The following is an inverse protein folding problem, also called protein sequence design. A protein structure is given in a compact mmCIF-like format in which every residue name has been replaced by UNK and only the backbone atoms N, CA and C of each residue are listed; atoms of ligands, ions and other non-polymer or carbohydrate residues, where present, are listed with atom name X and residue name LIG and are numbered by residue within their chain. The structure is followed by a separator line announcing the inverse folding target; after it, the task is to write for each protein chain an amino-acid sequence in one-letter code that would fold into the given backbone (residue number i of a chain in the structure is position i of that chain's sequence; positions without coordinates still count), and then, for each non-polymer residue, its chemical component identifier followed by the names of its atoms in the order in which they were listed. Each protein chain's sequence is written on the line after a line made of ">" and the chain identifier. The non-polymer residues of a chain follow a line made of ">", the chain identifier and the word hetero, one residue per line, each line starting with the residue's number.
data_IF_532835902643
#
_entry.id   IF_532835902643
#
_cell.length_a   1.000
_cell.length_b   1.000
_cell.length_c   1.000
_cell.angle_alpha   90.00
_cell.angle_beta   90.00
_cell.angle_gamma   90.00
#
_symmetry.space_group_name_H-M   'P 1'
#
loop_
_entity.id
_entity.type
_entity.pdbx_description
1 polymer ?
#
# COMPACT_ATOMS: atom_id res chain seq x y z
N UNK A 1 0.89 -10.04 31.50
CA UNK A 1 1.21 -10.63 30.20
C UNK A 1 0.22 -11.33 29.56
N UNK A 2 -0.41 -12.56 30.32
CA UNK A 2 -1.74 -13.09 29.77
C UNK A 2 -2.69 -12.65 29.69
N UNK A 3 -2.97 -10.81 30.66
CA UNK A 3 -4.21 -10.38 29.96
C UNK A 3 -4.11 -9.67 28.75
N UNK A 4 -3.03 -9.23 28.43
CA UNK A 4 -2.47 -8.40 27.41
C UNK A 4 -2.39 -8.97 25.78
N UNK A 5 -2.16 -10.51 26.23
CA UNK A 5 -2.10 -11.38 24.91
C UNK A 5 -3.33 -12.24 24.53
N UNK A 6 -4.27 -11.95 25.68
CA UNK A 6 -5.90 -13.34 25.19
C UNK A 6 -7.13 -12.34 25.51
N UNK A 7 -7.03 -11.27 25.99
CA UNK A 7 -8.01 -10.28 26.49
C UNK A 7 -8.32 -9.31 25.57
N UNK A 8 -8.95 -9.10 24.64
CA UNK A 8 -9.67 -8.15 23.37
C UNK A 8 -9.85 -7.22 24.04
N UNK A 9 -10.56 -7.09 25.71
CA UNK A 9 -10.87 -6.20 26.62
C UNK A 9 -10.16 -5.33 26.87
N UNK A 10 -8.61 -5.68 27.19
CA UNK A 10 -7.52 -5.08 27.64
C UNK A 10 -7.54 -3.57 27.29
N UNK A 11 -7.37 -2.60 28.48
CA UNK A 11 -7.62 -1.50 28.28
C UNK A 11 -5.82 -0.71 27.60
N UNK A 12 -5.94 0.31 26.76
CA UNK A 12 -4.76 1.17 27.13
C UNK A 12 -3.78 1.27 28.02
N UNK A 13 -4.29 1.28 28.98
CA UNK A 13 -3.29 1.49 30.52
C UNK A 13 -2.96 0.21 30.85
N UNK A 14 -3.75 -0.84 30.33
CA UNK A 14 -3.33 -1.93 30.74
C UNK A 14 -2.18 -2.59 29.81
N UNK A 15 -1.96 -2.59 28.58
CA UNK A 15 -1.03 -2.79 27.64
C UNK A 15 -0.08 -2.34 27.60
N UNK A 16 -0.03 -0.82 28.30
CA UNK A 16 1.00 0.47 28.43
C UNK A 16 1.47 0.19 29.63
N UNK A 17 1.37 -0.75 30.78
CA UNK A 17 1.83 -1.13 31.70
C UNK A 17 2.23 -2.87 31.57
N UNK A 18 1.40 -3.48 30.61
CA UNK A 18 2.39 -4.42 30.28
C UNK A 18 3.64 -3.81 29.38
N UNK A 19 3.56 -2.84 28.63
CA UNK A 19 4.94 -3.12 27.91
C UNK A 19 5.84 -2.18 29.00
N UNK A 20 5.99 -1.42 29.55
CA UNK A 20 6.74 -0.68 30.58
C UNK A 20 7.14 -2.25 31.38
N UNK A 21 6.53 -2.87 32.06
CA UNK A 21 7.05 -3.71 33.06
C UNK A 21 7.89 -5.31 32.26
N UNK A 22 7.34 -5.55 31.10
CA UNK A 22 7.71 -6.90 30.28
C UNK A 22 8.30 -5.98 29.00
N UNK A 23 9.65 -4.85 29.06
CA UNK A 23 10.70 -5.17 28.38
C UNK A 23 10.98 -6.51 27.69
N UNK A 24 11.37 -5.95 26.22
CA UNK A 24 11.83 -7.14 25.78
C UNK A 24 11.18 -8.97 25.69
N UNK A 25 9.91 -8.95 26.05
CA UNK A 25 9.04 -10.18 26.63
C UNK A 25 8.76 -10.68 24.79
N UNK A 26 8.54 -11.60 24.84
CA UNK A 26 7.66 -12.42 23.67
C UNK A 26 6.27 -11.49 23.36
N UNK A 27 6.61 -11.40 21.95
CA UNK A 27 4.85 -10.76 21.08
C UNK A 27 5.00 -9.21 21.91
N UNK A 28 5.99 -8.65 22.25
CA UNK A 28 5.88 -7.24 22.20
C UNK A 28 5.36 -6.44 21.37
N UNK A 29 6.09 -7.05 20.10
CA UNK A 29 5.31 -6.17 18.95
C UNK A 29 3.13 -5.94 18.67
N UNK A 30 3.84 -7.35 19.05
CA UNK A 30 1.68 -7.49 19.26
C UNK A 30 1.25 -6.89 20.68
N UNK A 31 1.47 -6.30 21.55
CA UNK A 31 0.62 -5.48 22.86
C UNK A 31 1.12 -4.42 21.96
N UNK A 32 2.42 -3.66 21.86
CA UNK A 32 2.36 -2.33 21.03
C UNK A 32 0.97 -1.43 19.95
N UNK A 33 1.42 -3.02 19.59
CA UNK A 33 -0.06 -3.02 17.86
C UNK A 33 -1.30 -2.72 18.81
N UNK A 34 -1.74 -3.40 19.92
CA UNK A 34 -2.81 -3.95 20.95
C UNK A 34 -3.48 -2.63 21.31
N UNK A 35 -2.43 -1.84 21.94
CA UNK A 35 -1.92 -0.77 22.90
C UNK A 35 -2.63 0.37 21.78
N UNK A 36 -2.02 0.56 20.64
CA UNK A 36 -1.89 1.47 19.62
C UNK A 36 -3.89 1.77 18.87
N UNK A 37 -3.90 0.61 18.74
CA UNK A 37 -5.80 -0.11 18.61
C UNK A 37 -6.76 0.53 19.56
N UNK A 38 -6.30 0.52 20.35
CA UNK A 38 -6.99 1.21 22.29
C UNK A 38 -7.26 2.98 22.47
N UNK A 39 -5.95 3.66 21.25
CA UNK A 39 -6.23 5.03 21.92
C UNK A 39 -7.37 6.06 21.50
N UNK A 40 -7.32 5.27 20.31
CA UNK A 40 -8.85 5.78 19.85
C UNK A 40 -9.99 6.03 20.89
N UNK A 41 -11.01 6.73 20.91
CA UNK A 41 -11.75 6.25 22.52
C UNK A 41 -11.76 6.16 23.83
N UNK A 42 -10.06 5.84 23.83
CA UNK A 42 -9.66 5.85 25.61
C UNK A 42 -9.73 6.91 26.56
N UNK A 43 -10.00 7.87 26.06
CA UNK A 43 -10.28 9.38 26.71
C UNK A 43 -8.77 10.17 26.89
N UNK A 44 -7.82 9.42 26.54
CA UNK A 44 -6.11 9.86 26.81
C UNK A 44 -6.48 11.31 26.06
N UNK A 45 -5.58 12.10 26.74
CA UNK A 45 -5.38 14.01 26.03
C UNK A 45 -4.41 13.64 24.94
N UNK A 46 -4.55 14.58 24.54
CA UNK A 46 -3.93 14.55 23.02
C UNK A 46 -2.38 14.99 23.09
N UNK A 47 -1.50 16.12 24.17
CA UNK A 47 0.02 15.43 25.17
C UNK A 47 0.35 14.09 25.45
N UNK A 48 -0.60 13.88 25.97
CA UNK A 48 -0.28 12.23 26.59
C UNK A 48 -0.03 11.43 24.78
N UNK A 49 -0.56 11.29 24.43
CA UNK A 49 -0.55 10.48 23.34
C UNK A 49 0.16 10.68 22.09
N UNK A 50 0.94 12.09 22.11
CA UNK A 50 2.48 12.63 21.85
C UNK A 50 3.46 12.15 22.61
N UNK A 51 3.55 12.16 23.67
CA UNK A 51 4.47 12.48 24.23
C UNK A 51 4.54 9.95 24.50
N UNK A 52 3.84 9.58 24.30
CA UNK A 52 3.68 8.28 24.70
C UNK A 52 4.15 7.42 23.35
N UNK A 53 3.91 8.22 21.61
CA UNK A 53 4.07 8.20 20.58
C UNK A 53 6.16 8.51 20.26
N UNK A 54 6.04 9.10 20.77
CA UNK A 54 7.69 10.18 20.84
C UNK A 54 8.51 8.60 21.51
N UNK A 55 8.12 7.89 22.59
CA UNK A 55 8.66 7.44 23.23
C UNK A 55 8.52 5.35 22.58
N UNK A 56 6.91 5.23 21.84
CA UNK A 56 6.92 4.26 21.30
C UNK A 56 6.55 4.76 20.52
N UNK A 57 7.04 4.93 18.59
CA UNK A 57 6.74 5.03 17.73
C UNK A 57 5.79 4.34 16.94
N UNK A 58 4.61 4.72 15.87
CA UNK A 58 3.65 3.99 15.68
C UNK A 58 4.43 2.71 14.60
N UNK A 59 3.91 1.43 14.68
CA UNK A 59 3.69 0.15 14.31
C UNK A 59 2.54 -0.03 13.32
N UNK A 60 1.26 1.07 13.45
CA UNK A 60 -0.02 0.43 12.59
C UNK A 60 0.10 1.61 12.18
N UNK A 61 -0.96 1.51 10.92
CA UNK A 61 -1.40 2.46 10.32
C UNK A 61 -2.24 3.22 11.35
N UNK A 62 -3.64 2.45 12.18
CA UNK A 62 -3.96 3.28 13.17
C UNK A 62 -3.21 4.30 13.91
N UNK A 63 -1.99 3.60 14.65
CA UNK A 63 -1.51 4.57 15.17
C UNK A 63 -0.72 5.26 14.60
N UNK A 64 -0.46 5.75 13.50
CA UNK A 64 -0.22 6.75 12.52
C UNK A 64 -1.20 7.50 12.73
N UNK A 65 -2.25 7.43 12.41
CA UNK A 65 -3.27 8.63 12.37
C UNK A 65 -3.71 9.09 13.91
N UNK A 66 -3.75 8.19 14.95
CA UNK A 66 -4.05 8.71 15.93
C UNK A 66 -3.12 9.42 16.80
N UNK A 67 -1.32 9.36 16.52
CA UNK A 67 -0.32 10.09 17.00
C UNK A 67 -0.41 11.40 16.07
N UNK A 68 -0.76 11.36 14.24
CA UNK A 68 -0.95 12.75 13.75
C UNK A 68 -2.16 13.58 13.97
N UNK A 69 -3.03 12.77 14.33
CA UNK A 69 -4.27 14.18 15.01
C UNK A 69 -4.00 14.34 16.37
N UNK A 70 -3.61 13.66 17.06
CA UNK A 70 -2.78 14.25 18.78
C UNK A 70 -1.71 15.03 18.38
N UNK A 71 -1.14 15.24 16.91
CA UNK A 71 0.28 16.58 16.91
C UNK A 71 -0.71 17.13 16.44
N UNK A 72 -1.46 17.44 15.44
CA UNK A 72 -2.49 18.44 15.50
C UNK A 72 -3.28 19.42 16.24
N UNK A 73 -3.79 18.04 17.60
CA UNK A 73 -4.21 18.89 18.53
C UNK A 73 -3.84 19.44 19.33
N UNK A 74 -2.69 19.88 19.67
CA UNK A 74 -1.67 20.08 20.39
C UNK A 74 -0.55 21.47 19.44
N UNK A 75 -1.07 21.65 18.40
CA UNK A 75 -0.55 22.77 17.66
C UNK A 75 0.47 22.59 16.96
N UNK A 76 0.83 21.08 16.39
CA UNK A 76 2.19 20.70 15.52
C UNK A 76 1.66 20.36 14.15
N UNK A 77 0.65 21.24 13.66
CA UNK A 77 0.02 21.01 12.67
C UNK A 77 0.72 20.92 11.27
N UNK A 78 1.83 21.11 11.05
CA UNK A 78 2.39 21.13 10.14
C UNK A 78 2.95 19.26 10.26
N UNK A 79 3.59 19.01 10.90
CA UNK A 79 4.03 17.62 11.42
C UNK A 79 3.13 16.16 11.46
N UNK A 80 1.50 16.49 12.01
CA UNK A 80 0.69 16.43 11.94
C UNK A 80 0.31 15.74 10.78
N UNK A 81 0.10 17.12 9.86
CA UNK A 81 -0.70 16.93 8.26
C UNK A 81 0.46 15.96 7.71
N UNK A 82 1.98 15.98 7.42
CA UNK A 82 2.75 15.20 6.73
C UNK A 82 2.48 13.65 6.93
N UNK A 83 2.31 13.38 8.38
CA UNK A 83 2.18 12.09 8.88
C UNK A 83 0.97 11.32 8.50
N UNK A 84 -0.39 12.20 8.43
CA UNK A 84 -1.09 11.78 7.22
C UNK A 84 -1.42 11.51 6.44
N UNK A 85 -1.16 12.64 5.34
CA UNK A 85 -0.33 12.56 4.09
C UNK A 85 0.37 11.18 3.53
N UNK A 86 1.26 11.11 4.21
CA UNK A 86 2.33 9.65 4.14
C UNK A 86 1.55 8.28 4.72
N UNK A 87 1.02 8.91 5.41
CA UNK A 87 -0.10 7.52 6.20
C UNK A 87 -1.46 7.01 5.24
N UNK A 88 -1.49 8.21 4.77
CA UNK A 88 -2.51 7.85 3.35
C UNK A 88 -2.28 7.41 2.07
N UNK A 89 -1.06 7.78 1.52
CA UNK A 89 -0.28 7.33 0.60
C UNK A 89 -0.27 5.81 0.89
N UNK A 90 0.81 5.31 1.59
CA UNK A 90 1.24 4.20 1.77
C UNK A 90 1.10 3.25 3.33
N UNK A 91 0.32 3.75 3.88
CA UNK A 91 -0.14 3.45 5.58
C UNK A 91 -1.02 1.86 5.06
N UNK A 92 -0.83 1.20 6.04
CA UNK A 92 -1.99 -0.09 5.80
C UNK A 92 -2.97 0.02 6.64
N UNK A 93 -3.85 0.69 5.62
CA UNK A 93 -4.89 1.21 6.75
C UNK A 93 -6.33 -0.14 7.23
N UNK A 94 -6.67 -0.68 7.87
CA UNK A 94 -8.04 -1.17 7.59
C UNK A 94 -8.88 -0.52 7.51
N UNK A 95 -10.24 -0.53 6.55
CA UNK A 95 -11.07 -0.57 6.12
C UNK A 95 -11.99 0.64 6.34
N UNK A 96 -12.68 -0.15 8.06
CA UNK A 96 -12.88 1.46 8.51
C UNK A 96 -12.32 2.74 8.87
N UNK A 97 -10.87 2.41 9.23
CA UNK A 97 -9.92 3.72 9.61
C UNK A 97 -9.64 4.37 7.97
N UNK A 98 -9.72 3.62 7.17
CA UNK A 98 -9.66 4.12 5.74
C UNK A 98 -10.74 5.17 5.57
N UNK A 99 -11.89 4.60 5.59
CA UNK A 99 -12.96 5.55 5.59
C UNK A 99 -13.00 6.51 6.36
N UNK A 100 -12.65 6.24 7.54
CA UNK A 100 -12.77 7.03 9.00
C UNK A 100 -11.87 8.30 8.82
N UNK A 101 -10.72 7.77 8.50
CA UNK A 101 -9.40 9.12 7.96
C UNK A 101 -9.66 9.67 7.11
N UNK A 102 -10.37 9.20 5.78
CA UNK A 102 -10.91 10.39 4.89
C UNK A 102 -11.63 11.00 4.92
N UNK A 103 -12.96 10.67 6.06
CA UNK A 103 -13.88 11.28 6.36
C UNK A 103 -13.30 12.51 7.02
N UNK A 104 -12.56 12.48 7.90
CA UNK A 104 -12.51 13.22 8.98
C UNK A 104 -10.87 14.23 8.19
N UNK A 105 -9.99 14.39 7.06
CA UNK A 105 -9.38 14.70 6.68
C UNK A 105 -9.46 15.13 5.42
N UNK A 106 -10.30 15.10 4.51
CA UNK A 106 -10.36 14.51 3.25
C UNK A 106 -10.27 16.01 2.55
N UNK A 107 -9.78 17.17 3.49
CA UNK A 107 -9.60 18.44 2.77
C UNK A 107 -7.90 18.73 2.52
N UNK A 108 -7.15 17.81 3.77
CA UNK A 108 -5.61 17.52 3.20
C UNK A 108 -5.40 16.77 1.99
N UNK A 109 -6.33 16.16 1.46
CA UNK A 109 -5.85 15.24 0.30
C UNK A 109 -5.82 15.77 -1.14
N UNK A 110 -4.79 15.74 -1.53
CA UNK A 110 -4.98 16.38 -3.02
C UNK A 110 -4.95 14.55 -3.77
N UNK A 111 -5.73 15.19 -5.45
CA UNK A 111 -5.83 14.14 -6.11
C UNK A 111 -4.18 13.11 -6.51
N UNK A 112 -3.55 13.47 -6.31
CA UNK A 112 -1.74 13.10 -6.05
C UNK A 112 -1.31 12.22 -4.72
N UNK A 113 -1.92 12.40 -3.94
CA UNK A 113 -2.34 11.28 -2.87
C UNK A 113 -3.65 10.24 -2.68
N UNK A 114 -4.34 10.55 -3.55
CA UNK A 114 -5.48 9.65 -3.96
C UNK A 114 -4.72 8.50 -5.15
N UNK A 115 -3.87 9.29 -5.89
CA UNK A 115 -3.06 8.48 -6.89
C UNK A 115 -1.99 7.40 -6.33
N UNK A 116 -1.34 8.09 -5.67
CA UNK A 116 -0.16 7.19 -4.55
C UNK A 116 -0.98 5.96 -3.44
N UNK A 117 -2.59 6.13 -3.05
CA UNK A 117 -3.52 5.42 -2.45
C UNK A 117 -3.45 4.15 -3.18
N UNK A 118 -3.83 4.81 -4.25
CA UNK A 118 -4.85 3.92 -5.58
C UNK A 118 -3.05 2.62 -5.57
N UNK A 119 -2.38 3.19 -5.78
CA UNK A 119 -1.12 2.50 -6.51
C UNK A 119 -0.55 1.89 -5.13
N UNK A 120 -0.62 2.17 -4.08
CA UNK A 120 -0.15 1.65 -3.03
C UNK A 120 -1.30 0.33 -2.44
N UNK A 121 -2.23 0.66 -2.82
CA UNK A 121 -3.35 -0.83 -2.73
C UNK A 121 -3.27 -1.51 -3.66
N UNK A 122 -2.99 -1.10 -5.15
CA UNK A 122 -3.00 -2.03 -6.21
C UNK A 122 -2.20 -3.25 -6.15
N UNK A 123 -0.47 -2.63 -6.01
CA UNK A 123 0.35 -3.37 -5.66
C UNK A 123 0.31 -4.10 -4.38
N UNK A 124 -0.11 -3.72 -3.05
CA UNK A 124 -0.46 -4.78 -2.43
C UNK A 124 -1.31 -5.38 -2.39
N UNK A 125 -2.39 -5.71 -3.54
CA UNK A 125 -3.15 -6.40 -3.37
C UNK A 125 -4.76 -6.38 -2.76
N UNK A 126 -5.10 -4.98 -2.55
CA UNK A 126 -5.76 -4.84 -1.97
C UNK A 126 -6.96 -4.42 -2.61
N UNK A 127 -7.48 -4.70 -3.77
CA UNK A 127 -8.22 -3.89 -4.73
C UNK A 127 -9.44 -3.67 -4.18
N UNK A 128 -10.21 -3.80 -3.78
CA UNK A 128 -11.65 -3.42 -2.64
C UNK A 128 -11.03 -2.24 -2.07
N UNK A 129 -10.30 -2.33 -1.72
CA UNK A 129 -10.13 -0.71 -0.88
C UNK A 129 -9.80 0.24 -1.99
N UNK A 130 -8.72 -0.36 -3.10
CA UNK A 130 -8.42 0.74 -4.25
C UNK A 130 -9.50 1.42 -4.53
N UNK A 131 -10.71 0.16 -5.19
CA UNK A 131 -11.89 0.98 -5.35
C UNK A 131 -12.91 2.04 -5.05
N UNK A 132 -12.76 2.02 -3.70
CA UNK A 132 -13.09 3.14 -2.78
C UNK A 132 -12.82 4.39 -2.91
N UNK A 133 -11.28 4.70 -3.57
CA UNK A 133 -10.53 5.41 -3.62
C UNK A 133 -10.91 6.00 -5.20
N UNK A 134 -10.86 5.26 -6.10
CA UNK A 134 -11.18 5.37 -7.42
C UNK A 134 -12.05 6.66 -7.59
N UNK A 135 -13.19 6.55 -6.87
CA UNK A 135 -14.16 7.93 -7.49
C UNK A 135 -13.33 9.16 -6.98
N UNK A 136 -12.70 9.04 -6.29
CA UNK A 136 -11.75 10.44 -5.55
C UNK A 136 -10.91 10.79 -7.06
N UNK A 137 -10.38 10.14 -7.85
CA UNK A 137 -9.72 10.58 -9.08
C UNK A 137 -10.46 11.21 -10.24
N UNK A 138 -10.22 11.68 -10.88
CA UNK A 138 -10.50 11.99 -12.49
C UNK A 138 -10.26 12.47 -13.41
N UNK A 139 -10.65 12.88 -14.50
CA UNK A 139 -10.06 12.31 -15.78
C UNK A 139 -9.02 11.44 -16.29
N UNK A 140 -7.66 11.52 -16.40
CA UNK A 140 -6.54 10.25 -17.03
C UNK A 140 -6.24 9.84 -15.81
N UNK A 141 -6.34 10.17 -14.80
CA UNK A 141 -5.78 9.31 -13.30
C UNK A 141 -6.81 8.25 -12.81
N UNK A 142 -8.06 8.59 -12.60
CA UNK A 142 -9.10 7.73 -12.83
C UNK A 142 -9.23 6.67 -13.98
N UNK A 143 -8.94 6.99 -15.13
CA UNK A 143 -8.98 6.30 -16.39
C UNK A 143 -7.75 4.97 -16.13
N UNK A 144 -6.64 5.32 -15.97
CA UNK A 144 -5.55 4.53 -15.56
C UNK A 144 -5.32 3.80 -14.32
N UNK A 145 -6.59 4.24 -13.21
CA UNK A 145 -6.06 3.71 -12.11
C UNK A 145 -7.77 2.42 -12.61
N UNK A 146 -8.69 2.92 -13.06
CA UNK A 146 -9.62 1.87 -13.42
C UNK A 146 -9.11 0.58 -14.50
N UNK A 147 -8.50 1.03 -15.52
CA UNK A 147 -7.79 -0.23 -16.30
C UNK A 147 -6.52 -1.18 -15.78
N UNK A 148 -5.92 -0.57 -14.83
CA UNK A 148 -5.20 -1.36 -14.11
C UNK A 148 -5.69 -2.49 -13.02
N UNK A 149 -6.90 -1.33 -12.21
CA UNK A 149 -7.77 -2.31 -11.37
C UNK A 149 -8.68 -3.31 -12.48
N UNK A 150 -9.13 -3.55 -13.62
CA UNK A 150 -9.58 -4.62 -14.32
C UNK A 150 -8.66 -5.30 -15.20
N UNK A 151 -7.65 -5.26 -15.25
CA UNK A 151 -6.20 -5.79 -15.44
C UNK A 151 -6.05 -7.13 -14.25
N UNK A 152 -5.74 -6.19 -13.22
CA UNK A 152 -5.25 -7.16 -11.96
C UNK A 152 -6.52 -7.94 -11.69
N UNK A 153 -8.00 -7.65 -11.83
CA UNK A 153 -9.00 -8.33 -11.13
C UNK A 153 -9.44 -9.01 -12.19
N UNK A 154 -9.20 -9.10 -13.83
CA UNK A 154 -9.42 -10.05 -14.94
C UNK A 154 -10.82 -9.76 -15.17
N UNK A 155 -11.37 -8.62 -15.05
CA UNK A 155 -12.82 -8.26 -15.07
C UNK A 155 -13.07 -8.21 -16.62
N UNK A 156 -14.03 -8.09 -17.22
CA UNK A 156 -14.31 -7.67 -18.71
C UNK A 156 -14.38 -6.12 -18.72
N UNK A 157 -13.93 -6.00 -19.98
CA UNK A 157 -14.07 -4.66 -20.52
C UNK A 157 -12.34 -4.04 -20.29
N UNK A 158 -11.52 -4.61 -20.32
CA UNK A 158 -9.82 -4.06 -20.24
C UNK A 158 -9.65 -3.70 -21.44
N UNK A 159 -9.77 -4.14 -23.05
CA UNK A 159 -9.41 -3.36 -23.78
C UNK A 159 -10.27 -2.20 -23.71
N UNK A 160 -11.53 -1.72 -23.70
CA UNK A 160 -11.85 -0.79 -23.66
C UNK A 160 -11.51 0.23 -22.51
N UNK A 161 -11.03 -0.31 -21.67
CA UNK A 161 -10.69 0.45 -20.22
C UNK A 161 -9.11 1.02 -20.57
N UNK A 162 -8.49 0.20 -21.35
CA UNK A 162 -6.65 0.61 -21.88
C UNK A 162 -6.69 1.69 -22.95
N UNK A 163 -7.51 1.47 -23.86
CA UNK A 163 -7.90 2.32 -25.06
C UNK A 163 -8.25 3.61 -24.92
N UNK A 164 -8.86 4.20 -23.18
CA UNK A 164 -9.16 5.43 -22.98
C UNK A 164 -7.82 5.83 -22.38
N UNK A 165 -6.71 5.05 -22.49
CA UNK A 165 -5.54 5.91 -21.67
C UNK A 165 -4.59 6.74 -22.73
N UNK A 166 -4.53 7.72 -22.33
CA UNK A 166 -3.61 8.83 -23.22
C UNK A 166 -2.42 8.15 -23.72
N UNK A 167 -1.77 8.28 -24.49
CA UNK A 167 -0.25 8.04 -25.04
C UNK A 167 1.05 8.54 -24.03
N UNK A 168 0.36 9.36 -23.21
CA UNK A 168 1.68 9.72 -22.05
C UNK A 168 1.53 9.15 -20.94
N UNK A 169 0.80 8.34 -20.84
CA UNK A 169 0.25 7.26 -19.93
C UNK A 169 0.27 6.00 -20.01
N UNK A 170 0.80 5.82 -21.66
CA UNK A 170 0.73 4.27 -21.70
C UNK A 170 2.03 3.56 -21.25
N UNK A 171 2.99 3.60 -21.03
CA UNK A 171 4.03 3.51 -20.17
C UNK A 171 4.19 3.43 -18.69
N UNK A 172 3.46 4.07 -18.25
CA UNK A 172 2.99 4.20 -16.53
C UNK A 172 3.52 2.48 -16.29
N UNK A 173 4.17 2.19 -15.41
CA UNK A 173 5.19 0.85 -15.06
C UNK A 173 3.84 0.17 -14.49
N UNK A 174 2.95 0.58 -13.37
CA UNK A 174 1.71 0.28 -12.92
C UNK A 174 1.11 -1.04 -14.24
N UNK A 175 0.39 0.26 -15.10
CA UNK A 175 -0.20 -0.05 -16.05
C UNK A 175 0.92 -1.47 -17.12
N UNK A 176 2.10 -1.26 -17.07
CA UNK A 176 2.57 -2.06 -18.18
C UNK A 176 2.52 -3.41 -17.70
N UNK A 177 2.67 -3.15 -15.88
CA UNK A 177 2.90 -4.48 -15.45
C UNK A 177 1.48 -5.09 -15.32
N UNK A 178 0.52 -4.66 -14.81
CA UNK A 178 -0.85 -5.60 -15.28
C UNK A 178 -0.82 -5.67 -16.74
N UNK A 179 -0.99 -5.36 -17.45
CA UNK A 179 -1.14 -6.02 -19.03
C UNK A 179 -0.22 -7.01 -19.20
N UNK A 180 1.11 -6.50 -18.97
CA UNK A 180 2.40 -7.92 -18.80
C UNK A 180 1.58 -9.45 -17.94
N UNK A 181 1.56 -9.13 -16.98
CA UNK A 181 0.78 -10.21 -16.02
C UNK A 181 -0.59 -10.70 -16.46
N UNK A 182 -1.95 -9.75 -16.90
CA UNK A 182 -2.81 -10.63 -17.65
C UNK A 182 -2.54 -11.43 -18.95
N UNK A 183 -1.65 -10.60 -19.47
CA UNK A 183 -1.97 -11.47 -21.42
C UNK A 183 -0.98 -12.95 -20.66
N UNK A 184 -0.05 -13.14 -19.59
CA UNK A 184 0.78 -13.93 -19.36
C UNK A 184 -0.22 -15.04 -19.16
N UNK A 185 -1.58 -14.61 -18.59
CA UNK A 185 -2.50 -15.57 -17.47
C UNK A 185 -3.30 -15.96 -18.54
N UNK A 186 -3.21 -14.92 -19.63
CA UNK A 186 -4.26 -15.15 -21.06
C UNK A 186 -3.74 -16.12 -21.55
N UNK A 187 -2.36 -16.71 -21.08
CA UNK A 187 -1.70 -17.29 -22.79
C UNK A 187 -1.00 -16.86 -23.67
N UNK A 188 -1.28 -15.56 -23.97
CA UNK A 188 -0.61 -14.82 -25.13
C UNK A 188 0.99 -13.98 -25.21
N UNK A 189 1.65 -15.09 -25.18
CA UNK A 189 3.19 -15.08 -24.77
C UNK A 189 3.71 -13.56 -25.45
N UNK A 190 3.46 -13.82 -26.62
CA UNK A 190 4.44 -13.28 -27.37
C UNK A 190 4.03 -11.60 -26.99
N UNK A 191 3.07 -11.44 -27.08
CA UNK A 191 2.72 -9.76 -26.45
C UNK A 191 3.11 -9.96 -25.10
N UNK A 192 3.31 -10.51 -24.23
CA UNK A 192 3.64 -10.62 -22.84
C UNK A 192 5.52 -9.85 -23.09
N UNK A 193 6.08 -10.58 -23.98
CA UNK A 193 7.14 -10.38 -23.93
C UNK A 193 7.58 -8.81 -24.08
N UNK A 194 7.14 -7.79 -24.90
CA UNK A 194 7.84 -7.03 -25.09
C UNK A 194 6.92 -6.23 -23.99
N UNK A 195 6.38 -6.18 -23.27
CA UNK A 195 5.97 -5.53 -21.93
C UNK A 195 7.08 -5.83 -20.71
N UNK A 196 7.45 -7.32 -20.47
CA UNK A 196 7.93 -7.48 -19.46
C UNK A 196 9.56 -6.75 -19.87
N UNK A 197 9.62 -6.58 -21.19
CA UNK A 197 11.38 -5.69 -21.02
C UNK A 197 10.93 -4.14 -21.13
N UNK A 198 9.98 -3.71 -21.71
CA UNK A 198 9.93 -2.45 -20.59
C UNK A 198 9.37 -1.96 -19.58
N UNK A 199 9.29 -2.98 -18.76
CA UNK A 199 9.29 -2.65 -17.45
C UNK A 199 10.82 -1.93 -16.75
N UNK A 200 10.82 -0.84 -15.80
CA UNK A 200 12.27 -0.49 -15.42
C UNK A 200 12.33 -1.38 -14.22
N UNK A 201 13.72 -1.43 -14.29
CA UNK A 201 14.60 -2.15 -13.42
C UNK A 201 15.18 -1.60 -11.85
N UNK A 202 14.30 -0.33 -11.79
CA UNK A 202 14.31 0.43 -10.27
C UNK A 202 12.51 0.89 -10.07
N UNK A 203 12.03 1.14 -8.88
CA UNK A 203 11.09 1.46 -8.33
C UNK A 203 11.18 1.84 -7.21
N UNK A 204 10.25 2.81 -6.08
CA UNK A 204 10.93 3.02 -4.87
C UNK A 204 9.97 2.49 -4.51
N UNK A 205 9.02 1.95 -4.44
CA UNK A 205 8.06 0.40 -3.92
C UNK A 205 8.56 -0.79 -4.20
N UNK A 206 9.35 -1.43 -3.15
CA UNK A 206 9.88 -2.69 -3.24
C UNK A 206 9.16 -3.89 -3.59
N UNK A 207 7.66 -3.92 -2.87
CA UNK A 207 6.47 -4.56 -3.54
C UNK A 207 6.60 -4.69 -5.05
N UNK A 208 6.24 -3.31 -5.75
CA UNK A 208 6.44 -3.47 -7.04
C UNK A 208 7.44 -4.14 -8.04
N UNK A 209 8.55 -4.03 -7.24
CA UNK A 209 9.60 -4.59 -7.89
C UNK A 209 10.06 -6.18 -7.64
N UNK A 210 9.45 -6.73 -7.03
CA UNK A 210 9.37 -7.80 -6.32
C UNK A 210 8.50 -8.50 -7.21
N UNK A 211 7.49 -8.23 -6.92
CA UNK A 211 6.47 -8.12 -7.98
C UNK A 211 6.59 -8.22 -9.65
N UNK A 212 6.99 -7.05 -10.22
CA UNK A 212 7.87 -6.92 -11.52
C UNK A 212 8.81 -8.53 -11.79
N UNK A 213 9.59 -8.43 -10.89
CA UNK A 213 11.10 -10.02 -10.76
C UNK A 213 10.19 -11.29 -11.03
N UNK A 214 8.84 -11.24 -10.09
CA UNK A 214 8.26 -12.36 -10.16
C UNK A 214 7.67 -12.79 -11.62
N UNK A 215 7.03 -11.56 -12.39
CA UNK A 215 6.40 -11.91 -13.71
C UNK A 215 7.94 -12.46 -14.68
N UNK A 216 8.94 -11.28 -14.69
CA UNK A 216 9.62 -11.55 -15.21
C UNK A 216 10.72 -13.41 -14.87
N UNK A 217 10.63 -13.71 -13.79
CA UNK A 217 11.19 -15.05 -13.81
C UNK A 217 10.57 -15.91 -14.10
N UNK A 218 9.00 -15.84 -13.95
CA UNK A 218 7.98 -17.01 -14.52
C UNK A 218 8.21 -17.28 -16.13
N UNK A 219 8.54 -16.17 -17.35
CA UNK A 219 8.95 -15.85 -19.00
C UNK A 219 10.33 -16.40 -18.60
N UNK A 220 11.71 -16.11 -18.08
CA UNK A 220 12.90 -16.94 -18.28
C UNK A 220 13.19 -17.98 -17.95
N UNK A 221 12.02 -18.45 -17.46
CA UNK A 221 11.60 -20.09 -16.93
C UNK A 221 11.51 -20.76 -18.24
N UNK A 222 9.86 -19.87 -19.01
CA UNK A 222 9.70 -20.82 -20.06
C UNK A 222 10.67 -20.39 -21.14
N UNK A 223 11.60 -19.28 -21.44
CA UNK A 223 12.71 -19.12 -22.15
C UNK A 223 13.33 -20.12 -22.80
N UNK A 224 13.45 -20.37 -21.24
CA UNK A 224 14.61 -21.52 -21.21
C UNK A 224 14.57 -22.81 -21.45
N UNK A 225 13.68 -23.43 -21.02
CA UNK A 225 12.76 -24.66 -21.80
C UNK A 225 12.49 -24.82 -22.79
N UNK A 226 12.36 -23.67 -23.65
CA UNK A 226 11.82 -23.38 -24.99
C UNK A 226 13.27 -23.06 -26.11
N UNK A 227 14.35 -23.04 -24.73
CA UNK A 227 16.01 -22.70 -25.17
C UNK A 227 16.53 -21.93 -26.29
N UNK A 228 15.56 -20.07 -25.99
CA UNK A 228 15.45 -19.06 -26.09
C UNK A 228 16.52 -18.56 -25.04
N UNK A 229 18.14 -18.45 -24.52
CA UNK A 229 18.20 -18.43 -23.94
C UNK A 229 18.90 -16.68 -24.29
N UNK A 230 19.06 -16.02 -25.13
CA UNK A 230 19.37 -14.63 -24.85
C UNK A 230 18.23 -13.86 -24.22
N UNK A 231 16.95 -13.64 -24.86
CA UNK A 231 15.88 -13.21 -23.97
C UNK A 231 15.74 -13.85 -23.12
N UNK A 232 15.95 -14.71 -22.54
CA UNK A 232 16.39 -15.63 -20.99
C UNK A 232 17.07 -14.33 -20.43
N UNK A 233 18.31 -13.98 -20.84
CA UNK A 233 19.53 -13.18 -20.48
C UNK A 233 19.03 -12.06 -20.35
N UNK A 234 18.43 -11.39 -21.41
CA UNK A 234 17.95 -10.01 -21.46
C UNK A 234 16.87 -9.62 -20.13
N UNK A 235 16.10 -10.45 -20.01
CA UNK A 235 14.98 -10.00 -18.65
C UNK A 235 15.41 -10.41 -17.71
N UNK A 236 16.62 -11.35 -17.99
CA UNK A 236 17.59 -11.26 -16.10
C UNK A 236 18.01 -10.45 -15.67
N UNK A 237 18.66 -9.77 -16.69
CA UNK A 237 19.38 -8.64 -16.23
C UNK A 237 19.11 -7.30 -15.83
N UNK A 238 17.91 -7.26 -16.06
CA UNK A 238 16.55 -6.17 -15.51
C UNK A 238 15.94 -6.88 -14.31
N UNK A 239 16.59 -7.39 -13.31
CA UNK A 239 16.25 -8.14 -12.36
C UNK A 239 15.78 -6.88 -11.02
N UNK A 240 16.41 -5.74 -11.21
CA UNK A 240 15.78 -4.46 -9.75
C UNK A 240 16.94 -5.02 -8.51
N UNK A 241 17.38 -5.86 -8.47
CA UNK A 241 17.63 -6.32 -7.26
C UNK A 241 19.65 -5.97 -6.90
#
# INVERSE_FOLDING_TARGET
>A
WRIALNDARASFLELDLALSELDNWPRDRFIRSEAQSKIDGSGLTPPFIVSWFEENPPTTGRGRVSFAEALIAVGRNIEGENLLRETWRSGRLPSAVQSDTYQRHSDLFTEDDHMARIDYLIWSNQRTLARRVLPLLSGNNRDLADARLRLAGRQSGVDRAVNRIPASLSNDPGLVFERARWRRRSGLRDSTLPLLLQLPDSHTDVTALELMWTERKLMILTLIRDQDYDTAYQLARAHGM
#
